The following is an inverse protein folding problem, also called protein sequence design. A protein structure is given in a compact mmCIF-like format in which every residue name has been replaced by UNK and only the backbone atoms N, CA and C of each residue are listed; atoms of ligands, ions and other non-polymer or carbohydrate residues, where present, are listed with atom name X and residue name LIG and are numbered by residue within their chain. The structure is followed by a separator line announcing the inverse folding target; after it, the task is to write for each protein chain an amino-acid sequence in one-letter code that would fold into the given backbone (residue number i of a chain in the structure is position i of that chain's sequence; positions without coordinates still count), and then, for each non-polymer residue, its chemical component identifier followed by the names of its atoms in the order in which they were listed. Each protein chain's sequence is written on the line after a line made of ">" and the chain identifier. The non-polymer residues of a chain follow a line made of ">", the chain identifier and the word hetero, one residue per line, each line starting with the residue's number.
data_IF_004865472358
#
_entry.id   IF_004865472358
#
_cell.length_a   1.000
_cell.length_b   1.000
_cell.length_c   1.000
_cell.angle_alpha   90.00
_cell.angle_beta   90.00
_cell.angle_gamma   90.00
#
_symmetry.space_group_name_H-M   'P 1'
#
loop_
_entity.id
_entity.type
_entity.pdbx_description
1 polymer ?
#
# COMPACT_ATOMS: atom_id res chain seq x y z
N UNK A 1 -13.91 13.63 -20.15
CA UNK A 1 -13.25 12.86 -18.99
C UNK A 1 -14.22 12.67 -17.37
N UNK A 2 -13.73 11.38 -16.94
CA UNK A 2 -14.73 12.18 -15.27
C UNK A 2 -13.82 12.40 -14.43
N UNK A 3 -13.51 13.10 -13.67
CA UNK A 3 -12.81 13.61 -12.61
C UNK A 3 -12.75 12.93 -11.47
N UNK A 4 -11.38 12.71 -10.70
CA UNK A 4 -11.37 11.14 -9.96
C UNK A 4 -10.70 11.64 -8.80
N UNK A 5 -11.03 11.20 -7.58
CA UNK A 5 -10.72 11.47 -6.40
C UNK A 5 -10.05 10.18 -5.53
N UNK A 6 -8.73 10.28 -4.90
CA UNK A 6 -8.30 9.31 -4.59
C UNK A 6 -7.05 9.81 -3.66
N UNK A 7 -6.71 8.37 -2.60
CA UNK A 7 -5.41 8.74 -1.80
C UNK A 7 -4.41 9.28 -2.99
N UNK A 8 -3.31 9.95 -2.64
CA UNK A 8 -2.34 10.10 -3.24
C UNK A 8 -1.02 8.93 -2.75
N UNK A 9 -1.57 7.79 -3.59
CA UNK A 9 -0.97 6.50 -3.65
C UNK A 9 0.34 6.24 -3.33
N UNK A 10 0.68 6.87 -4.83
CA UNK A 10 2.62 6.94 -5.06
C UNK A 10 3.54 7.27 -3.63
N UNK A 11 3.18 8.79 -3.43
CA UNK A 11 3.53 9.46 -1.63
C UNK A 11 3.26 8.66 -0.74
N UNK A 12 1.84 7.91 -0.86
CA UNK A 12 1.92 6.98 0.57
C UNK A 12 2.55 5.31 0.26
N UNK A 13 3.20 5.22 -0.56
CA UNK A 13 3.91 4.02 -1.09
C UNK A 13 5.08 4.77 -0.69
N UNK A 14 5.66 5.64 -0.88
CA UNK A 14 6.95 6.45 -0.78
C UNK A 14 7.26 6.20 1.07
N UNK A 15 5.88 6.94 1.66
CA UNK A 15 6.48 6.78 3.16
C UNK A 15 5.75 5.59 3.44
N UNK A 16 5.42 4.61 3.30
CA UNK A 16 5.84 3.17 3.78
C UNK A 16 7.05 2.88 3.68
N UNK A 17 7.42 2.85 2.84
CA UNK A 17 8.76 2.71 2.22
C UNK A 17 9.90 3.03 3.35
N UNK A 18 10.04 4.56 2.88
CA UNK A 18 10.77 5.08 3.86
C UNK A 18 10.50 4.64 5.52
N UNK A 19 9.85 4.36 6.10
CA UNK A 19 9.24 4.18 7.18
C UNK A 19 10.15 2.70 7.46
N UNK A 20 10.23 1.83 6.46
CA UNK A 20 10.73 0.51 6.80
C UNK A 20 12.61 0.83 6.70
N UNK A 21 12.72 1.50 5.54
CA UNK A 21 14.18 1.94 5.57
C UNK A 21 14.82 2.58 6.82
N UNK A 22 14.33 3.83 7.42
CA UNK A 22 14.35 4.43 8.84
C UNK A 22 14.66 3.24 10.10
N UNK A 23 13.65 2.42 10.00
CA UNK A 23 13.47 1.35 10.62
C UNK A 23 14.60 0.18 10.57
N UNK A 24 15.40 0.61 9.68
CA UNK A 24 16.69 -0.23 9.45
C UNK A 24 16.73 -0.84 8.57
N UNK A 25 15.79 -1.25 7.94
CA UNK A 25 15.42 -2.47 6.81
C UNK A 25 16.52 -2.30 5.72
N UNK A 26 17.11 -3.06 5.44
CA UNK A 26 18.12 -3.45 4.32
C UNK A 26 17.68 -4.09 3.37
N UNK A 27 17.06 -4.86 3.11
CA UNK A 27 16.41 -6.18 2.13
C UNK A 27 14.70 -5.76 2.46
N UNK A 28 13.88 -4.29 2.25
CA UNK A 28 12.78 -4.54 1.73
C UNK A 28 12.05 -5.26 0.74
N UNK A 29 10.71 -5.29 1.18
CA UNK A 29 10.10 -6.27 0.16
C UNK A 29 8.70 -5.83 0.03
N UNK A 30 8.14 -5.54 -0.96
CA UNK A 30 7.12 -5.41 -1.36
C UNK A 30 5.88 -7.02 -2.09
N UNK A 31 5.06 -6.61 -0.90
CA UNK A 31 3.65 -7.46 -1.31
C UNK A 31 2.82 -7.11 -1.75
N UNK A 32 2.22 -7.15 -2.84
CA UNK A 32 1.11 -6.53 -3.84
C UNK A 32 0.30 -7.52 -4.26
N UNK A 33 -0.90 -6.99 -4.54
CA UNK A 33 -1.91 -8.20 -5.44
C UNK A 33 -2.23 -7.64 -6.93
N UNK A 34 -1.16 -6.81 -7.68
CA UNK A 34 -0.63 -6.65 -9.15
C UNK A 34 0.56 -5.27 -9.12
N UNK A 35 1.22 -6.34 -9.56
CA UNK A 35 2.16 -5.30 -9.70
C UNK A 35 2.23 -5.37 -11.68
N UNK A 36 2.78 -3.42 -11.69
CA UNK A 36 3.17 -3.12 -12.88
C UNK A 36 2.93 -1.34 -12.81
N UNK A 37 3.07 -0.96 -13.81
CA UNK A 37 3.06 0.66 -14.39
C UNK A 37 2.16 1.38 -13.83
N UNK A 38 0.93 0.99 -13.31
CA UNK A 38 -0.72 1.70 -13.14
C UNK A 38 -0.48 1.08 -11.28
N UNK A 39 -0.03 0.54 -10.80
CA UNK A 39 0.24 0.27 -9.25
C UNK A 39 0.94 1.57 -8.75
N UNK A 40 0.31 2.24 -7.94
CA UNK A 40 1.06 3.56 -7.51
C UNK A 40 1.72 3.65 -6.23
N UNK A 41 1.36 2.64 -5.45
CA UNK A 41 1.97 2.24 -4.24
C UNK A 41 3.33 1.69 -4.45
N UNK A 42 3.25 0.74 -5.77
CA UNK A 42 4.57 -0.19 -6.56
C UNK A 42 5.55 1.37 -6.77
N UNK A 43 5.17 2.39 -7.30
CA UNK A 43 5.87 3.16 -8.18
C UNK A 43 6.35 3.78 -6.60
N UNK A 44 5.42 4.62 -5.72
CA UNK A 44 6.51 5.01 -4.89
C UNK A 44 7.07 4.21 -4.00
N UNK A 45 7.13 2.66 -3.67
CA UNK A 45 7.82 1.37 -2.88
C UNK A 45 9.14 1.70 -4.02
N UNK A 46 9.28 1.52 -5.23
CA UNK A 46 10.22 1.78 -6.62
C UNK A 46 11.13 2.62 -6.08
N UNK A 47 10.69 4.00 -5.96
CA UNK A 47 11.24 4.85 -6.04
C UNK A 47 12.27 5.09 -4.79
N UNK A 48 11.45 5.01 -3.50
CA UNK A 48 12.47 5.36 -2.40
C UNK A 48 13.72 3.82 -2.24
N UNK A 49 13.46 2.96 -2.53
CA UNK A 49 14.35 1.38 -2.59
C UNK A 49 15.36 1.62 -3.67
N UNK A 50 15.34 1.85 -4.36
CA UNK A 50 16.36 2.78 -5.82
C UNK A 50 17.02 3.93 -5.05
N UNK A 51 16.85 5.11 -4.35
CA UNK A 51 16.98 5.65 -3.83
C UNK A 51 18.13 6.03 -2.82
N UNK A 52 17.80 4.45 -2.34
CA UNK A 52 18.50 4.01 -0.72
C UNK A 52 19.65 2.90 -1.77
N UNK A 53 19.39 3.26 -2.89
CA UNK A 53 20.79 2.22 -3.76
C UNK A 53 20.38 0.84 -3.47
N UNK A 54 19.03 0.64 -3.29
CA UNK A 54 18.65 -1.48 -3.30
C UNK A 54 18.06 -1.76 -4.58
N UNK A 55 18.06 -3.12 -4.60
CA UNK A 55 17.18 -3.51 -6.02
C UNK A 55 15.86 -3.65 -4.80
N UNK A 56 14.38 -3.46 -6.16
CA UNK A 56 12.83 -3.91 -6.01
C UNK A 56 12.70 -4.80 -5.80
N UNK A 57 12.20 -5.17 -4.67
CA UNK A 57 11.86 -6.32 -4.72
C UNK A 57 10.53 -6.95 -4.37
N UNK A 58 9.59 -7.62 -5.04
CA UNK A 58 8.44 -7.13 -5.30
C UNK A 58 7.60 -9.12 -5.78
N UNK A 59 6.78 -9.36 -4.13
CA UNK A 59 5.82 -11.04 -4.45
C UNK A 59 4.77 -10.17 -4.98
N UNK A 60 3.79 -10.64 -5.82
CA UNK A 60 2.87 -10.79 -6.12
C UNK A 60 1.85 -11.80 -6.02
N UNK A 61 0.74 -11.90 -5.59
CA UNK A 61 -0.45 -12.60 -5.20
C UNK A 61 -1.46 -11.56 -5.69
N UNK A 62 -1.80 -12.77 -6.81
CA UNK A 62 -3.54 -11.91 -7.25
C UNK A 62 -4.53 -11.80 -6.44
N UNK A 63 -5.58 -11.14 -6.54
CA UNK A 63 -6.60 -10.44 -5.46
C UNK A 63 -7.61 -11.43 -5.76
N UNK A 64 -7.82 -12.00 -7.04
CA UNK A 64 -8.86 -12.88 -7.25
C UNK A 64 -8.48 -14.56 -6.77
N UNK A 65 -7.23 -14.95 -6.14
CA UNK A 65 -7.24 -15.73 -5.72
C UNK A 65 -8.17 -15.84 -4.16
N UNK A 66 -8.73 -17.18 -4.53
CA UNK A 66 -9.59 -17.76 -3.02
C UNK A 66 -9.04 -17.29 -1.56
N UNK A 67 -9.65 -16.88 -0.74
CA UNK A 67 -8.74 -17.44 0.75
C UNK A 67 -7.78 -18.54 0.93
N UNK A 68 -8.60 -19.23 1.55
CA UNK A 68 -7.76 -20.91 1.64
C UNK A 68 -6.37 -20.77 0.69
N UNK A 69 -6.64 -20.49 -0.28
CA UNK A 69 -5.52 -20.40 -1.37
C UNK A 69 -4.57 -19.50 -1.22
N UNK A 70 -5.03 -18.32 -1.01
CA UNK A 70 -4.47 -17.29 -1.14
C UNK A 70 -3.46 -17.40 0.29
N UNK A 71 -3.73 -17.60 1.31
CA UNK A 71 -2.83 -17.72 2.41
C UNK A 71 -1.48 -18.70 2.02
N UNK A 72 -1.35 -19.90 1.32
CA UNK A 72 -0.64 -21.09 0.97
C UNK A 72 0.42 -20.15 -0.42
N UNK A 73 -0.49 -19.32 -1.19
CA UNK A 73 0.03 -18.35 -2.12
C UNK A 73 1.41 -17.50 -1.54
N UNK A 74 0.65 -16.72 -0.71
CA UNK A 74 1.65 -15.49 0.58
C UNK A 74 2.90 -16.78 1.23
N UNK A 75 2.52 -17.02 1.50
CA UNK A 75 3.26 -18.19 2.55
C UNK A 75 4.33 -18.63 1.61
N UNK A 76 4.38 -19.32 0.54
CA UNK A 76 4.82 -20.52 -0.58
C UNK A 76 5.41 -19.10 -1.00
N UNK A 77 5.27 -17.73 -1.38
CA UNK A 77 6.25 -16.90 -2.21
C UNK A 77 6.82 -16.36 -1.51
N UNK A 78 6.53 -15.83 -0.15
CA UNK A 78 7.51 -15.14 0.70
C UNK A 78 8.89 -16.05 1.14
N UNK A 79 8.46 -17.46 1.72
CA UNK A 79 9.44 -18.42 1.61
C UNK A 79 10.19 -18.62 0.57
N UNK A 80 10.30 -18.87 -1.11
CA UNK A 80 10.43 -18.27 -2.02
C UNK A 80 11.81 -17.26 -2.16
N UNK A 81 10.91 -16.02 -2.30
CA UNK A 81 11.66 -14.72 -1.83
C UNK A 81 12.55 -14.64 -0.77
N UNK A 82 12.74 -15.50 0.35
CA UNK A 82 13.32 -15.29 1.75
C UNK A 82 14.94 -16.63 1.23
N UNK A 83 14.80 -17.35 0.62
CA UNK A 83 15.66 -18.18 -0.02
C UNK A 83 16.50 -17.65 -0.48
N UNK A 84 16.00 -16.84 -1.83
CA UNK A 84 16.76 -16.10 -2.62
C UNK A 84 17.88 -15.04 -2.27
N UNK A 85 17.05 -14.20 -0.75
CA UNK A 85 18.07 -13.34 -0.39
C UNK A 85 16.97 -13.19 1.03
N UNK A 86 18.07 -12.71 2.41
CA UNK A 86 16.97 -11.93 3.44
C UNK A 86 15.96 -11.31 3.10
N UNK A 87 15.05 -11.20 3.92
CA UNK A 87 13.74 -10.41 3.75
C UNK A 87 13.90 -9.66 5.78
N UNK A 88 14.14 -8.47 5.67
CA UNK A 88 14.00 -7.87 6.63
C UNK A 88 12.99 -6.82 7.29
N UNK A 89 12.59 -6.84 6.33
CA UNK A 89 10.61 -5.48 6.10
C UNK A 89 9.99 -6.14 5.18
N UNK A 90 8.73 -5.40 5.08
CA UNK A 90 7.82 -6.14 3.96
C UNK A 90 6.55 -4.94 4.18
N UNK A 91 6.62 -4.31 3.18
CA UNK A 91 5.54 -3.13 3.08
C UNK A 91 4.53 -4.17 2.12
N UNK A 92 3.34 -4.16 2.46
CA UNK A 92 2.06 -5.10 1.95
C UNK A 92 0.96 -3.69 1.89
N UNK A 93 0.81 -4.24 0.69
CA UNK A 93 0.11 -2.91 -0.16
C UNK A 93 -1.57 -2.92 0.02
N UNK A 94 -1.81 -3.93 1.48
CA UNK A 94 -3.14 -3.58 1.88
C UNK A 94 -3.07 -4.52 3.63
N UNK A 95 -3.60 -4.54 4.27
CA UNK A 95 -3.88 -4.34 5.70
C UNK A 95 -4.12 -6.18 5.79
N UNK A 96 -4.83 -6.58 4.80
CA UNK A 96 -5.33 -7.87 4.98
C UNK A 96 -3.76 -8.48 4.44
N UNK A 97 -3.15 -9.04 3.28
CA UNK A 97 -1.64 -8.75 2.83
C UNK A 97 -0.54 -8.74 4.41
N UNK A 98 -1.19 -7.92 5.01
CA UNK A 98 0.09 -7.16 6.05
C UNK A 98 -0.17 -8.37 7.13
N UNK A 99 -1.34 -9.05 7.35
CA UNK A 99 -1.86 -9.83 8.26
C UNK A 99 -1.85 -11.24 7.90
N UNK A 100 -1.35 -11.76 6.54
CA UNK A 100 -1.04 -12.98 6.17
C UNK A 100 0.74 -12.40 6.47
N UNK A 101 1.19 -11.59 6.05
CA UNK A 101 2.87 -11.43 6.47
C UNK A 101 2.93 -12.07 7.81
N UNK A 102 2.33 -11.25 8.81
CA UNK A 102 2.42 -11.49 10.86
C UNK A 102 2.44 -12.86 10.74
N UNK A 103 1.49 -13.59 9.86
CA UNK A 103 1.36 -15.35 10.20
C UNK A 103 2.27 -15.71 9.38
N UNK A 104 2.44 -15.70 8.30
CA UNK A 104 3.88 -16.25 7.98
C UNK A 104 5.07 -16.10 8.74
N UNK A 105 5.29 -14.44 9.07
CA UNK A 105 6.32 -14.34 10.27
C UNK A 105 6.11 -15.83 11.68
N UNK A 106 5.21 -15.26 12.75
CA UNK A 106 4.89 -16.50 13.42
C UNK A 106 5.44 -17.72 12.86
N UNK A 107 4.39 -18.46 11.91
CA UNK A 107 4.64 -20.07 11.60
C UNK A 107 6.11 -20.25 11.19
N UNK A 108 6.93 -19.62 10.75
CA UNK A 108 8.55 -19.38 11.26
C UNK A 108 9.38 -18.97 11.91
N UNK A 109 8.70 -18.33 13.28
CA UNK A 109 9.64 -18.25 14.04
C UNK A 109 10.04 -16.88 14.32
N UNK A 110 9.77 -16.10 13.25
CA UNK A 110 10.08 -14.31 13.53
C UNK A 110 9.58 -13.34 14.20
N UNK A 111 10.89 -12.69 15.10
CA UNK A 111 10.14 -12.22 15.52
C UNK A 111 9.41 -10.75 14.96
N UNK A 112 8.28 -10.18 15.09
CA UNK A 112 8.22 -8.84 14.32
C UNK A 112 7.93 -7.89 16.04
N UNK A 113 8.84 -6.63 15.27
CA UNK A 113 9.77 -6.49 14.64
C UNK A 113 11.09 -6.86 14.45
N UNK A 114 11.67 -7.58 15.70
CA UNK A 114 13.21 -7.69 15.54
C UNK A 114 13.56 -8.26 14.59
N UNK A 115 12.91 -9.51 13.59
CA UNK A 115 13.50 -9.92 12.86
C UNK A 115 12.81 -9.24 11.33
N UNK A 116 11.87 -9.23 11.44
CA UNK A 116 11.12 -8.77 10.61
C UNK A 116 10.10 -7.90 10.64
N UNK A 117 10.36 -6.43 10.45
CA UNK A 117 9.43 -5.18 10.52
C UNK A 117 8.56 -5.39 9.06
N UNK A 118 6.92 -4.91 9.70
CA UNK A 118 6.11 -5.46 8.47
C UNK A 118 5.07 -3.96 8.67
N UNK A 119 5.11 -3.46 7.55
CA UNK A 119 4.26 -2.09 7.26
C UNK A 119 3.03 -2.44 6.10
N UNK A 120 1.37 -2.39 6.72
CA UNK A 120 0.21 -2.53 6.37
C UNK A 120 -0.10 -1.16 5.64
N UNK A 121 -1.63 -0.91 4.40
CA UNK A 121 -1.79 -0.22 3.58
C UNK A 121 -3.41 -0.11 4.17
N UNK A 122 -4.38 1.17 4.35
CA UNK A 122 -5.84 1.33 4.33
C UNK A 122 -6.05 1.92 5.69
N UNK A 123 -5.56 1.46 6.65
CA UNK A 123 -5.39 2.05 7.94
C UNK A 123 -7.19 1.83 8.38
N UNK A 124 -7.78 0.51 8.39
CA UNK A 124 -9.05 0.70 8.45
C UNK A 124 -9.61 0.44 9.95
N UNK A 125 -10.66 1.25 10.44
CA UNK A 125 -11.11 0.99 11.81
C UNK A 125 -11.15 -0.51 12.04
N UNK A 126 -12.12 -1.02 11.45
CA UNK A 126 -11.98 -2.68 11.87
C UNK A 126 -10.64 -3.05 11.51
N UNK A 127 -9.50 -3.03 11.20
CA UNK A 127 -8.02 -4.05 11.06
C UNK A 127 -7.54 -3.14 12.04
N UNK A 128 -7.55 -1.64 12.42
CA UNK A 128 -6.75 -1.71 13.48
C UNK A 128 -7.53 -1.91 15.16
N UNK A 129 -8.52 -2.57 15.07
CA UNK A 129 -8.97 -3.53 16.02
C UNK A 129 -8.46 -4.62 15.96
N UNK A 130 -8.40 -5.50 14.62
CA UNK A 130 -7.87 -6.95 14.75
C UNK A 130 -6.43 -6.62 14.81
N UNK A 131 -6.05 -5.88 14.49
CA UNK A 131 -4.60 -6.01 14.18
C UNK A 131 -4.02 -4.70 14.91
N UNK A 132 -3.98 -3.98 16.16
CA UNK A 132 -3.53 -2.86 17.19
C UNK A 132 -2.05 -2.61 16.92
N UNK A 133 -1.48 -3.60 16.65
CA UNK A 133 0.26 -3.47 16.35
C UNK A 133 0.66 -3.45 15.12
N UNK A 134 -0.33 -3.04 14.16
CA UNK A 134 0.22 -3.05 12.68
C UNK A 134 0.36 -1.76 12.45
N UNK A 135 1.79 -1.06 12.11
CA UNK A 135 1.65 0.01 11.52
C UNK A 135 1.09 -0.09 10.23
N UNK A 136 0.76 1.01 10.10
CA UNK A 136 -0.41 1.24 8.37
C UNK A 136 0.09 2.40 7.64
N UNK A 137 -0.56 2.46 6.77
CA UNK A 137 -0.71 3.75 5.85
C UNK A 137 -2.23 3.66 6.25
N UNK A 138 -2.68 4.85 6.64
CA UNK A 138 -4.28 5.42 6.70
C UNK A 138 -4.59 6.01 5.41
N UNK A 139 -5.57 5.22 4.56
CA UNK A 139 -6.48 6.55 3.90
C UNK A 139 -7.36 7.17 4.50
N UNK A 140 -7.13 8.62 3.78
CA UNK A 140 -8.05 10.05 3.96
C UNK A 140 -9.32 9.44 3.50
N UNK A 141 -10.18 8.17 3.18
CA UNK A 141 -11.15 8.11 3.25
C UNK A 141 -12.87 8.72 3.39
N UNK A 142 -12.79 9.93 4.22
CA UNK A 142 -13.91 10.58 4.72
C UNK A 142 -13.79 11.87 3.81
N UNK A 143 -12.15 12.68 3.53
CA UNK A 143 -11.98 13.53 2.53
C UNK A 143 -12.07 13.37 1.31
N UNK A 144 -11.93 11.92 0.87
CA UNK A 144 -12.28 10.84 -0.69
C UNK A 144 -13.81 11.60 -0.44
N UNK A 145 -14.30 10.87 0.14
CA UNK A 145 -15.89 10.93 0.46
C UNK A 145 -16.51 12.19 -0.06
N UNK A 146 -16.35 12.93 0.92
CA UNK A 146 -16.81 14.33 0.55
C UNK A 146 -16.16 14.98 -0.78
N UNK A 147 -14.79 14.93 -0.83
CA UNK A 147 -14.42 16.02 -2.21
C UNK A 147 -15.39 15.03 -3.62
N UNK A 148 -15.36 13.63 -3.72
CA UNK A 148 -16.40 12.89 -4.81
C UNK A 148 -17.80 13.50 -4.59
N UNK A 149 -18.52 13.72 -3.58
CA UNK A 149 -19.99 14.34 -3.34
C UNK A 149 -20.27 15.56 -4.14
N UNK A 150 -19.04 16.32 -3.16
CA UNK A 150 -18.93 17.57 -3.49
C UNK A 150 -18.91 17.91 -5.52
N UNK A 151 -18.22 17.33 -6.02
CA UNK A 151 -18.04 17.29 -7.44
C UNK A 151 -19.35 16.64 -8.36
N UNK A 152 -19.71 15.91 -7.44
CA UNK A 152 -21.22 15.09 -8.39
C UNK A 152 -22.11 16.43 -7.74
N UNK A 153 -21.82 16.99 -6.86
CA UNK A 153 -23.18 17.94 -7.03
C UNK A 153 -22.96 19.32 -7.70
N UNK A 154 -21.65 19.96 -7.58
CA UNK A 154 -21.11 20.77 -8.31
C UNK A 154 -21.48 20.16 -9.79
N UNK A 155 -21.57 19.17 -10.50
CA UNK A 155 -21.67 19.19 -11.78
C UNK A 155 -23.13 18.61 -12.16
N UNK A 156 -23.99 18.35 -11.39
CA UNK A 156 -25.47 18.35 -10.77
C UNK A 156 -26.22 19.89 -11.15
N UNK A 157 -25.81 20.70 -10.64
CA UNK A 157 -25.68 22.22 -10.56
C UNK A 157 -25.07 23.20 -11.85
N UNK A 158 -24.46 22.29 -12.53
CA UNK A 158 -23.50 23.05 -13.72
C UNK A 158 -22.53 23.99 -13.65
N UNK A 159 -22.37 23.97 -12.31
CA UNK A 159 -21.01 25.27 -12.01
C UNK A 159 -19.97 24.67 -12.43
N UNK A 160 -19.49 23.28 -12.60
CA UNK A 160 -18.35 22.79 -13.11
C UNK A 160 -18.16 22.75 -14.19
N UNK A 161 -17.39 23.08 -15.23
CA UNK A 161 -17.09 22.80 -16.25
C UNK A 161 -17.29 21.37 -16.77
N UNK A 162 -18.39 21.03 -17.87
CA UNK A 162 -17.99 19.87 -18.42
C UNK A 162 -16.98 19.41 -19.20
N UNK A 163 -16.24 18.29 -18.56
CA UNK A 163 -15.18 18.35 -20.17
C UNK A 163 -15.33 18.57 -20.93
N UNK A 164 -15.30 19.34 -21.99
CA UNK A 164 -15.37 19.38 -23.65
C UNK A 164 -14.47 18.36 -24.21
N UNK A 165 -15.32 17.27 -24.10
CA UNK A 165 -14.59 16.25 -25.43
C UNK A 165 -15.52 16.83 -26.55
N UNK A 166 -14.38 16.98 -27.87
CA UNK A 166 -14.39 17.14 -28.99
C UNK A 166 -13.05 17.72 -29.06
N UNK A 167 -12.11 16.31 -29.10
CA UNK A 167 -10.58 16.98 -29.73
C UNK A 167 -9.52 17.87 -28.74
N UNK A 168 -9.75 18.08 -27.91
CA UNK A 168 -9.24 18.71 -26.77
C UNK A 168 -8.72 17.97 -25.59
N UNK A 169 -7.54 17.26 -25.25
CA UNK A 169 -7.43 16.42 -23.95
C UNK A 169 -6.53 17.49 -22.81
N UNK A 170 -8.30 17.41 -22.41
CA UNK A 170 -8.20 18.12 -21.04
C UNK A 170 -7.63 16.57 -19.82
N UNK A 171 -7.58 16.23 -19.40
CA UNK A 171 -7.46 14.93 -18.67
C UNK A 171 -8.02 15.63 -17.28
N UNK A 172 -9.84 14.70 -16.82
CA UNK A 172 -10.31 15.14 -15.94
C UNK A 172 -9.47 15.54 -14.42
N UNK A 173 -9.45 16.37 -13.68
CA UNK A 173 -9.46 16.78 -12.45
C UNK A 173 -9.35 15.69 -11.49
N UNK A 174 -7.79 15.04 -11.32
CA UNK A 174 -7.67 14.14 -10.39
C UNK A 174 -7.28 15.09 -8.94
N UNK A 175 -8.03 14.75 -7.71
CA UNK A 175 -7.52 15.23 -6.73
C UNK A 175 -7.06 13.77 -5.76
N UNK A 176 -6.19 14.36 -5.48
CA UNK A 176 -4.98 13.39 -4.16
C UNK A 176 -4.92 14.12 -3.15
N UNK A 177 -5.35 12.96 -1.93
CA UNK A 177 -5.29 13.17 -0.99
C UNK A 177 -4.03 12.41 0.21
N UNK A 178 -3.62 13.04 1.07
CA UNK A 178 -2.27 12.26 1.46
C UNK A 178 -2.34 10.72 2.27
N UNK A 179 -1.72 9.92 2.36
CA UNK A 179 -2.23 8.91 3.21
C UNK A 179 -1.61 9.48 4.52
N UNK A 180 -1.53 8.67 6.11
CA UNK A 180 -1.31 9.13 6.82
C UNK A 180 -0.16 7.82 7.81
N UNK A 181 0.73 7.82 8.04
CA UNK A 181 1.43 6.68 8.87
C UNK A 181 1.18 6.79 10.22
N UNK A 182 -0.23 5.32 10.30
CA UNK A 182 -0.15 4.98 11.88
C UNK A 182 0.45 4.32 12.33
N UNK A 183 1.52 4.31 13.63
CA UNK A 183 2.38 3.60 13.71
C UNK A 183 2.02 2.67 14.35
N UNK A 184 3.17 1.62 14.48
CA UNK A 184 2.91 0.55 15.43
C UNK A 184 3.88 -0.18 15.82
N UNK A 185 4.24 -1.47 16.71
CA UNK A 185 4.66 -2.00 17.13
C UNK A 185 5.39 -3.35 16.15
N UNK A 186 4.87 -3.70 15.11
CA UNK A 186 5.24 -4.15 14.04
C UNK A 186 6.41 -3.64 13.20
N UNK A 187 6.81 -2.32 13.26
CA UNK A 187 8.09 -1.37 13.06
C UNK A 187 8.60 -1.53 14.08
N UNK A 188 10.20 -1.21 13.73
CA UNK A 188 10.92 -0.95 14.59
C UNK A 188 11.11 0.67 14.83
N UNK A 189 11.58 0.72 15.99
CA UNK A 189 11.43 2.63 16.37
C UNK A 189 13.34 2.51 15.74
#
# INVERSE_FOLDING_TARGET
>A
SIPNVRCANRDAGALATRALLDAGCRHPLLLTSRSGPRNLREAGYRTEVERAGLEPRIVTVPFDTPIPQRFALVQGSLDEARAQAPIDGVFATDDLAAAEVLEWARTRDLSVPGDLSVIGFDGTETMRRALPHLATIRQPISQIAQAAVDILLEQMEGTLPRPIDEAGESPAPTLEFPGTLIPGRSLSA
#
